data_IF_321115178987
#
_entry.id   IF_321115178987
#
_cell.length_a   1.000
_cell.length_b   1.000
_cell.length_c   1.000
_cell.angle_alpha   90.00
_cell.angle_beta   90.00
_cell.angle_gamma   90.00
#
_symmetry.space_group_name_H-M   'P 1'
#
loop_
_entity.id
_entity.type
_entity.pdbx_description
1 polymer ?
#
# COMPACT_ATOMS: atom_id res chain seq x y z
N UNK A 1 -6.15 8.56 -14.35
CA UNK A 1 -7.24 7.45 -14.08
C UNK A 1 -7.29 6.53 -15.49
N UNK A 2 -7.68 6.72 -16.18
CA UNK A 2 -7.96 5.93 -17.75
C UNK A 2 -6.73 5.04 -17.66
N UNK A 3 -5.29 5.66 -17.82
CA UNK A 3 -4.25 4.14 -17.83
C UNK A 3 -4.60 3.28 -16.78
N UNK A 4 -4.87 3.37 -15.84
CA UNK A 4 -5.12 2.20 -14.32
C UNK A 4 -5.95 1.55 -14.94
N UNK A 5 -7.24 2.34 -15.13
CA UNK A 5 -8.66 1.16 -15.60
C UNK A 5 -8.16 0.62 -17.22
N UNK A 6 -7.55 1.29 -17.85
CA UNK A 6 -7.06 0.30 -18.93
C UNK A 6 -6.44 -0.75 -19.10
N UNK A 7 -4.98 -0.88 -17.73
CA UNK A 7 -4.71 -1.78 -17.47
C UNK A 7 -5.48 -3.14 -16.53
N UNK A 8 -6.06 -2.27 -15.53
CA UNK A 8 -7.26 -3.19 -15.12
C UNK A 8 -8.25 -4.13 -15.74
N UNK A 9 -8.57 -3.19 -17.14
CA UNK A 9 -9.74 -4.18 -17.71
C UNK A 9 -8.91 -5.42 -18.62
N UNK A 10 -7.90 -5.08 -18.92
CA UNK A 10 -6.76 -5.88 -19.68
C UNK A 10 -6.37 -7.29 -19.44
N UNK A 11 -5.84 -6.97 -18.00
CA UNK A 11 -4.19 -8.02 -18.09
C UNK A 11 -4.61 -8.00 -16.43
N UNK A 12 -4.51 -9.03 -15.56
CA UNK A 12 -3.97 -9.22 -14.14
C UNK A 12 -2.99 -8.36 -13.88
N UNK A 13 -2.80 -7.56 -12.97
CA UNK A 13 -2.03 -6.44 -12.97
C UNK A 13 -1.72 -6.44 -10.87
N UNK A 14 -0.66 -5.82 -10.50
CA UNK A 14 -0.49 -4.92 -8.81
C UNK A 14 -0.06 -4.08 -9.44
N UNK A 15 -0.81 -2.84 -8.82
CA UNK A 15 -0.48 -1.57 -9.19
C UNK A 15 -0.05 -1.04 -7.68
N UNK A 16 0.76 -0.20 -7.56
CA UNK A 16 1.46 0.07 -6.19
C UNK A 16 1.36 1.56 -6.14
N UNK A 17 0.39 2.23 -5.23
CA UNK A 17 0.02 3.52 -4.94
C UNK A 17 -1.10 3.97 -6.34
N UNK A 18 -0.74 5.61 -6.46
CA UNK A 18 -1.62 6.51 -7.76
C UNK A 18 -2.94 6.10 -7.55
N UNK A 19 -3.64 6.32 -6.40
CA UNK A 19 -4.86 6.42 -5.98
C UNK A 19 -5.21 5.29 -6.20
N UNK A 20 -5.02 3.95 -6.91
CA UNK A 20 -5.55 3.01 -7.56
C UNK A 20 -6.55 2.53 -6.70
N UNK A 21 -6.69 2.41 -5.81
CA UNK A 21 -7.48 1.86 -4.81
C UNK A 21 -8.89 2.53 -4.83
N UNK A 22 -8.95 4.25 -4.95
CA UNK A 22 -9.58 4.83 -5.00
C UNK A 22 -10.43 4.95 -6.89
N UNK A 23 -9.52 4.80 -7.59
CA UNK A 23 -10.21 4.78 -8.93
C UNK A 23 -10.48 3.53 -9.28
N UNK A 24 -10.35 2.38 -8.47
CA UNK A 24 -10.50 0.98 -8.76
C UNK A 24 -11.98 0.51 -7.36
N UNK A 25 -12.54 1.45 -7.24
CA UNK A 25 -13.33 1.11 -6.44
C UNK A 25 -14.76 0.43 -6.66
N UNK A 26 -15.18 -0.74 -5.93
CA UNK A 26 -16.14 -1.08 -6.60
C UNK A 26 -15.86 -2.38 -7.57
N UNK A 27 -15.01 -2.81 -7.98
CA UNK A 27 -14.79 -3.94 -9.02
C UNK A 27 -14.50 -4.84 -8.46
N UNK A 28 -15.34 -5.98 -9.30
CA UNK A 28 -15.35 -7.53 -8.00
C UNK A 28 -14.37 -7.83 -8.33
N UNK A 29 -13.22 -8.26 -9.11
CA UNK A 29 -12.27 -8.70 -9.13
C UNK A 29 -10.82 -8.01 -9.14
N UNK A 30 -11.23 -6.83 -7.80
CA UNK A 30 -9.85 -6.32 -7.24
C UNK A 30 -9.84 -6.63 -6.11
N UNK A 31 -9.01 -6.41 -5.28
CA UNK A 31 -8.64 -6.34 -4.01
C UNK A 31 -7.32 -5.36 -3.07
N UNK A 32 -8.29 -4.71 -2.64
CA UNK A 32 -7.18 -3.40 -2.45
C UNK A 32 -6.67 -3.48 -0.46
N UNK A 33 -5.20 -3.56 -0.60
CA UNK A 33 -4.35 -3.75 0.41
C UNK A 33 -3.86 -2.57 0.76
N UNK A 34 -3.76 -2.12 2.27
CA UNK A 34 -2.50 -1.18 2.58
C UNK A 34 -2.10 -2.13 3.71
N UNK A 35 -0.76 -2.27 3.49
CA UNK A 35 0.32 -2.62 4.03
C UNK A 35 1.17 -1.14 5.17
N UNK A 36 1.39 -1.73 5.86
CA UNK A 36 2.30 -0.63 7.30
C UNK A 36 3.27 -1.34 8.32
N UNK A 37 3.57 -0.88 8.77
CA UNK A 37 4.78 -1.40 9.70
C UNK A 37 4.86 -0.71 11.33
N UNK A 38 5.47 -0.96 12.08
CA UNK A 38 5.70 -0.22 13.73
C UNK A 38 6.43 0.65 13.21
N UNK A 39 6.59 2.11 13.65
CA UNK A 39 7.80 3.18 13.35
C UNK A 39 8.91 2.90 13.20
N UNK A 40 9.31 1.54 14.37
CA UNK A 40 10.94 1.56 14.50
C UNK A 40 11.88 0.31 13.41
N UNK A 41 10.33 -0.83 13.28
CA UNK A 41 10.52 -1.49 11.95
C UNK A 41 10.80 -1.07 10.59
N UNK A 42 10.24 0.27 10.49
CA UNK A 42 10.31 1.06 9.13
C UNK A 42 11.50 1.66 9.45
N UNK A 43 12.02 2.63 10.30
CA UNK A 43 13.01 2.93 11.11
C UNK A 43 14.13 2.38 10.48
N UNK A 44 14.53 1.24 10.82
CA UNK A 44 15.55 0.21 10.79
C UNK A 44 15.39 -0.61 9.15
N UNK A 45 14.50 -0.48 8.20
CA UNK A 45 14.27 -0.83 6.98
C UNK A 45 15.47 0.10 6.43
N UNK A 46 14.82 1.49 6.28
CA UNK A 46 15.70 2.36 5.65
C UNK A 46 16.50 2.69 5.92
N UNK A 47 17.27 2.36 7.48
CA UNK A 47 18.72 2.59 7.99
C UNK A 47 19.61 1.82 7.03
N UNK A 48 18.85 0.49 7.11
CA UNK A 48 19.77 -0.62 5.95
C UNK A 48 19.67 -0.08 5.01
N UNK A 49 18.69 0.03 4.48
CA UNK A 49 18.48 0.27 2.49
C UNK A 49 19.13 1.27 2.23
N UNK A 50 19.25 2.41 3.17
CA UNK A 50 20.15 3.69 2.40
C UNK A 50 20.91 4.21 3.09
N UNK A 51 21.58 3.35 4.04
CA UNK A 51 22.82 3.80 4.99
C UNK A 51 23.01 5.13 5.59
N UNK A 52 21.62 5.33 6.81
CA UNK A 52 20.88 6.35 7.36
C UNK A 52 20.91 6.29 8.37
N UNK A 53 21.42 7.34 9.38
CA UNK A 53 21.40 7.61 10.68
C UNK A 53 19.88 7.81 10.83
N UNK A 54 19.36 7.08 12.37
CA UNK A 54 18.03 7.14 13.09
C UNK A 54 17.45 7.96 12.92
N UNK A 55 18.24 9.72 12.97
CA UNK A 55 17.49 10.25 12.73
C UNK A 55 17.03 10.99 11.18
N UNK A 56 18.16 10.58 10.49
CA UNK A 56 17.71 10.77 8.78
C UNK A 56 16.50 10.11 8.68
N UNK A 57 16.67 8.90 9.08
CA UNK A 57 15.55 7.67 8.67
C UNK A 57 14.22 7.97 9.10
N UNK A 58 13.98 8.70 10.18
CA UNK A 58 13.08 9.29 10.82
C UNK A 58 12.26 10.15 10.20
N UNK A 59 13.35 11.36 10.01
CA UNK A 59 12.50 12.26 9.17
C UNK A 59 12.25 12.26 7.87
N UNK A 60 12.79 11.11 6.94
CA UNK A 60 12.71 10.79 5.83
C UNK A 60 11.42 10.01 5.65
N UNK A 61 10.64 9.42 6.77
CA UNK A 61 9.70 8.51 6.72
C UNK A 61 8.44 9.79 7.12
N UNK A 62 8.62 10.28 8.06
CA UNK A 62 7.70 11.65 8.81
C UNK A 62 7.01 12.50 7.18
N UNK A 63 8.53 12.84 6.21
CA UNK A 63 8.01 13.41 5.67
C UNK A 63 7.20 12.70 4.39
N UNK A 64 7.42 11.50 3.72
CA UNK A 64 7.45 10.74 3.22
C UNK A 64 5.76 10.67 3.24
N UNK A 65 5.48 10.13 4.55
CA UNK A 65 4.25 9.68 4.99
C UNK A 65 3.22 11.18 4.75
N UNK A 66 3.65 12.34 5.26
CA UNK A 66 2.87 13.81 4.87
C UNK A 66 2.40 13.83 3.76
N UNK A 67 3.27 13.26 2.78
CA UNK A 67 3.33 13.33 1.37
C UNK A 67 2.21 12.50 0.83
N UNK A 68 2.54 11.65 1.25
CA UNK A 68 1.40 10.80 0.42
C UNK A 68 -0.05 10.76 0.72
N UNK A 69 -0.25 10.80 2.41
CA UNK A 69 -1.49 11.53 2.97
C UNK A 69 -2.11 12.58 2.29
N UNK A 70 -1.44 13.82 1.66
CA UNK A 70 -2.01 15.15 1.50
C UNK A 70 -1.78 14.85 0.01
N UNK A 71 -1.37 13.62 -0.75
CA UNK A 71 -1.60 13.09 -2.14
C UNK A 71 -3.37 12.99 -2.62
N UNK A 72 -3.06 11.76 -1.38
CA UNK A 72 -4.47 10.93 -1.55
C UNK A 72 -5.78 12.17 -0.98
N UNK A 73 -5.31 12.86 -0.01
CA UNK A 73 -6.47 13.05 0.46
C UNK A 73 -7.38 14.50 -0.57
N UNK A 74 -5.90 15.43 -1.25
CA UNK A 74 -6.25 15.77 -2.42
C UNK A 74 -6.99 15.15 -3.35
N UNK A 75 -6.77 14.20 -4.08
CA UNK A 75 -7.41 13.50 -5.30
C UNK A 75 -8.96 12.84 -4.49
N UNK A 76 -8.78 12.39 -3.58
CA UNK A 76 -10.08 11.27 -3.26
C UNK A 76 -11.49 12.11 -2.38
N UNK A 77 -10.41 13.09 -1.51
CA UNK A 77 -11.18 13.72 -0.34
C UNK A 77 -10.94 12.61 1.15
N UNK A 78 -10.53 11.50 1.28
CA UNK A 78 -10.16 10.35 1.79
C UNK A 78 -9.12 10.84 2.47
N UNK A 79 -8.88 10.11 3.96
CA UNK A 79 -7.71 9.92 4.60
C UNK A 79 -7.41 8.49 4.34
N UNK A 80 -5.61 8.84 4.18
CA UNK A 80 -4.88 7.98 3.36
C UNK A 80 -4.63 6.86 4.90
N UNK A 81 -4.71 5.56 4.59
CA UNK A 81 -4.28 4.31 5.53
C UNK A 81 -5.91 3.93 6.33
N UNK A 82 -6.88 4.86 6.12
CA UNK A 82 -8.73 4.21 6.54
C UNK A 82 -8.47 3.20 6.54
N UNK A 83 -8.46 2.36 7.25
CA UNK A 83 -9.54 0.64 7.44
C UNK A 83 -10.10 0.34 6.04
N UNK A 84 -11.24 1.64 6.09
CA UNK A 84 -12.55 0.89 5.65
C UNK A 84 -12.40 0.89 3.88
N UNK A 85 -10.67 2.38 3.82
CA UNK A 85 -11.15 2.32 2.35
C UNK A 85 -9.85 1.34 1.61
N UNK A 86 -10.09 -0.49 2.57
CA UNK A 86 -9.09 -1.41 1.89
C UNK A 86 -9.82 -2.82 2.17
N UNK A 87 -9.62 -3.74 1.32
CA UNK A 87 -9.88 -4.91 1.42
C UNK A 87 -9.27 -5.64 2.86
N UNK A 88 -7.85 -5.64 3.09
CA UNK A 88 -6.95 -5.74 4.11
C UNK A 88 -6.11 -4.73 4.82
N UNK A 89 -5.46 -4.90 5.79
CA UNK A 89 -4.52 -3.58 6.06
C UNK A 89 -3.26 -5.05 6.94
N UNK A 90 -2.06 -4.95 6.81
CA UNK A 90 -1.63 -5.79 7.24
C UNK A 90 -0.39 -5.26 7.19
N UNK A 91 0.18 -5.61 8.90
CA UNK A 91 1.60 -5.33 9.24
C UNK A 91 2.52 -6.09 8.82
N UNK A 92 3.77 -5.80 8.09
CA UNK A 92 4.44 -6.26 7.39
C UNK A 92 5.86 -6.14 8.55
N UNK A 93 5.43 -6.20 9.42
CA UNK A 93 6.68 -6.26 10.39
C UNK A 93 6.33 -7.28 11.83
N UNK A 94 5.30 -8.01 11.17
CA UNK A 94 4.91 -9.23 11.95
C UNK A 94 5.78 -10.38 11.50
N UNK A 95 6.05 -10.75 10.36
CA UNK A 95 5.93 -11.80 9.69
C UNK A 95 7.24 -11.23 9.02
N UNK A 96 7.41 -10.22 8.55
CA UNK A 96 8.85 -9.55 7.15
C UNK A 96 7.91 -9.73 6.32
N UNK A 97 8.83 -8.92 5.36
CA UNK A 97 8.40 -8.20 3.91
C UNK A 97 7.87 -9.80 2.78
N UNK A 98 8.63 -10.62 3.14
CA UNK A 98 8.74 -12.16 2.33
C UNK A 98 7.56 -12.40 2.78
N UNK A 99 7.59 -13.38 4.05
CA UNK A 99 6.39 -13.69 4.31
C UNK A 99 4.88 -13.24 3.06
N UNK A 100 4.98 -11.94 4.45
CA UNK A 100 3.75 -10.79 3.66
C UNK A 100 3.33 -10.99 2.53
N UNK A 101 4.48 -10.70 1.44
CA UNK A 101 4.05 -10.64 0.18
C UNK A 101 3.43 -12.14 -0.69
N UNK A 102 4.09 -13.31 0.20
CA UNK A 102 3.38 -14.23 0.18
C UNK A 102 2.39 -14.57 0.53
N UNK A 103 1.68 -14.07 1.47
CA UNK A 103 0.29 -14.00 1.65
C UNK A 103 -0.38 -13.24 1.11
N UNK A 104 -0.05 -12.42 0.34
CA UNK A 104 -0.80 -11.40 -0.37
C UNK A 104 -0.72 -12.18 -1.69
N UNK A 105 0.02 -12.81 -2.41
CA UNK A 105 0.20 -13.45 -3.56
C UNK A 105 -0.96 -14.67 -3.33
N UNK A 106 -1.13 -15.88 -2.58
CA UNK A 106 -2.10 -16.45 -1.80
C UNK A 106 -3.28 -16.21 -1.99
N UNK A 107 -3.43 -14.85 -1.61
CA UNK A 107 -4.51 -14.36 -1.54
C UNK A 107 -5.29 -13.82 -2.99
N UNK A 108 -4.58 -13.43 -3.50
CA UNK A 108 -5.03 -13.24 -5.25
C UNK A 108 -5.07 -14.08 -6.34
N UNK A 109 -5.31 -15.74 -5.31
CA UNK A 109 -5.41 -16.74 -5.82
C UNK A 109 -7.10 -16.99 -6.03
N UNK A 110 -7.17 -16.55 -4.60
CA UNK A 110 -8.85 -16.75 -4.28
C UNK A 110 -10.03 -15.84 -5.00
N UNK A 111 -10.80 -16.53 -5.48
CA UNK A 111 -11.69 -16.14 -6.09
C UNK A 111 -12.93 -15.16 -5.68
N UNK A 112 -12.71 -14.12 -5.54
CA UNK A 112 -13.35 -13.29 -4.62
C UNK A 112 -15.03 -12.46 -5.51
N UNK A 113 -15.64 -12.22 -4.14
CA UNK A 113 -16.66 -11.70 -5.47
C UNK A 113 -17.38 -12.58 -6.14
N UNK A 114 -17.61 -13.61 -5.90
CA UNK A 114 -18.29 -14.67 -7.17
C UNK A 114 -19.68 -14.18 -7.65
#
# INVERSE_FOLDING_TARGET
>A
AQVIRDIAAKESAVIVGRCADYILAGRDNTINVFVYAPRDVRVNRIMARHNMSEAEALKAINTSDKERGNHYFRYTDQKWGKAQNYDVCINSGLMGIEKTAEMLADMAKIEVRA
#
